data_IF_258969792925
#
_entry.id   IF_258969792925
#
_cell.length_a   1.000
_cell.length_b   1.000
_cell.length_c   1.000
_cell.angle_alpha   90.00
_cell.angle_beta   90.00
_cell.angle_gamma   90.00
#
_symmetry.space_group_name_H-M   'P 1'
#
loop_
_entity.id
_entity.type
_entity.pdbx_description
1 polymer ?
#
# COMPACT_ATOMS: atom_id res chain seq x y z
N UNK A 1 -10.08 26.77 5.21
CA UNK A 1 -10.51 25.94 5.92
C UNK A 1 -10.13 24.70 5.24
N UNK A 2 -9.40 24.15 5.58
CA UNK A 2 -8.38 23.05 5.78
C UNK A 2 -9.12 21.73 6.26
N UNK A 3 -9.17 20.75 5.89
CA UNK A 3 -10.18 19.78 6.95
C UNK A 3 -11.24 19.79 6.69
N UNK A 4 -11.91 19.23 5.15
CA UNK A 4 -13.13 18.69 4.48
C UNK A 4 -13.23 17.91 3.25
N UNK A 5 -12.31 17.31 3.38
CA UNK A 5 -12.17 15.70 2.54
C UNK A 5 -11.42 14.86 3.30
N UNK A 6 -12.24 13.46 3.79
CA UNK A 6 -11.56 13.12 4.88
C UNK A 6 -10.23 12.57 4.33
N UNK A 7 -9.05 12.10 5.03
CA UNK A 7 -7.89 11.38 5.36
C UNK A 7 -7.50 10.44 4.01
N UNK A 8 -8.31 9.87 3.45
CA UNK A 8 -8.96 8.81 3.08
C UNK A 8 -8.08 9.15 1.23
N UNK A 9 -7.53 9.72 1.14
CA UNK A 9 -6.87 9.77 0.02
C UNK A 9 -5.60 8.48 -0.14
N UNK A 10 -5.67 7.86 -1.26
CA UNK A 10 -5.04 6.54 -2.02
C UNK A 10 -3.54 6.60 -1.45
N UNK A 11 -3.18 7.80 -1.73
CA UNK A 11 -1.84 8.06 -1.74
C UNK A 11 -1.43 7.95 -0.45
N UNK A 12 -1.52 8.55 0.78
CA UNK A 12 -1.49 8.66 2.01
C UNK A 12 -1.16 6.94 2.46
N UNK A 13 -2.31 6.31 2.43
CA UNK A 13 -2.67 5.24 2.34
C UNK A 13 -1.23 3.95 1.75
N UNK A 14 -1.20 4.30 0.78
CA UNK A 14 0.22 3.95 -0.09
C UNK A 14 1.83 3.95 0.45
N UNK A 15 1.26 5.59 0.98
CA UNK A 15 2.67 6.02 1.65
C UNK A 15 3.22 5.87 2.98
N UNK A 16 1.77 5.29 3.61
CA UNK A 16 2.35 4.37 5.00
C UNK A 16 2.77 3.12 4.95
N UNK A 17 2.00 2.51 3.59
CA UNK A 17 2.45 1.27 3.20
C UNK A 17 4.32 1.12 2.95
N UNK A 18 4.77 2.05 2.16
CA UNK A 18 6.37 2.28 2.00
C UNK A 18 6.96 2.68 3.18
N UNK A 19 6.48 3.42 3.64
CA UNK A 19 7.30 3.87 4.91
C UNK A 19 7.41 2.56 5.67
N UNK A 20 6.13 1.75 6.07
CA UNK A 20 6.54 0.33 6.62
C UNK A 20 7.71 0.03 6.33
N UNK A 21 7.67 -0.73 4.75
CA UNK A 21 8.83 -1.26 4.12
C UNK A 21 9.93 -0.51 4.61
N UNK A 22 10.60 1.00 4.12
CA UNK A 22 11.77 1.20 4.30
C UNK A 22 12.21 0.92 6.05
N UNK A 23 11.17 1.11 6.62
CA UNK A 23 11.56 0.81 8.45
C UNK A 23 12.05 -0.92 8.89
N UNK A 24 10.85 -1.69 7.57
CA UNK A 24 11.22 -2.86 7.66
C UNK A 24 12.65 -3.49 7.15
N UNK A 25 13.02 -2.21 6.19
CA UNK A 25 14.67 -2.99 5.87
C UNK A 25 15.90 -1.89 6.33
N UNK A 26 15.15 -1.15 6.80
CA UNK A 26 16.23 -0.15 7.72
C UNK A 26 17.00 -1.01 9.34
N UNK A 27 16.04 -1.22 10.37
CA UNK A 27 15.81 -2.78 11.20
C UNK A 27 16.68 -3.78 10.72
N UNK A 28 16.30 -4.61 9.38
CA UNK A 28 16.99 -5.56 9.09
C UNK A 28 18.67 -5.39 8.84
N UNK A 29 18.64 -3.99 8.08
CA UNK A 29 20.09 -4.03 7.64
C UNK A 29 21.12 -3.32 9.12
N UNK A 30 20.18 -3.17 10.15
CA UNK A 30 20.72 -2.55 11.34
C UNK A 30 20.81 -3.86 13.00
N UNK A 31 20.41 -5.07 12.33
CA UNK A 31 20.18 -6.68 12.98
C UNK A 31 19.60 -6.27 14.10
N UNK A 32 18.44 -5.43 13.97
CA UNK A 32 17.19 -4.68 14.81
C UNK A 32 15.83 -6.59 14.23
N UNK A 33 15.92 -7.40 14.20
CA UNK A 33 15.27 -8.42 13.60
C UNK A 33 13.84 -8.52 14.57
N UNK A 34 13.80 -8.14 15.77
CA UNK A 34 12.43 -8.23 16.77
C UNK A 34 11.62 -7.00 15.97
N UNK A 35 12.02 -5.81 15.50
CA UNK A 35 11.70 -4.53 15.55
C UNK A 35 10.94 -4.45 13.67
N UNK A 36 11.98 -5.52 13.12
CA UNK A 36 11.61 -5.96 11.84
C UNK A 36 10.47 -6.39 11.58
N UNK A 37 10.08 -7.94 12.29
CA UNK A 37 9.18 -8.16 12.43
C UNK A 37 7.84 -7.75 12.66
N UNK A 38 7.88 -7.37 13.48
CA UNK A 38 6.96 -6.66 14.15
C UNK A 38 6.29 -5.59 12.94
N UNK A 39 7.42 -4.93 12.51
CA UNK A 39 7.18 -3.60 11.51
C UNK A 39 6.00 -4.10 10.53
N UNK A 40 6.84 -5.61 10.04
CA UNK A 40 6.29 -5.86 8.65
C UNK A 40 5.10 -6.43 8.92
N UNK A 41 4.75 -7.18 10.35
CA UNK A 41 3.19 -7.23 11.26
C UNK A 41 2.67 -6.35 10.58
N UNK A 42 2.60 -5.55 11.43
CA UNK A 42 1.87 -4.06 11.27
C UNK A 42 1.37 -3.58 9.74
N UNK A 43 2.59 -3.52 8.81
CA UNK A 43 1.84 -3.31 7.32
C UNK A 43 1.38 -4.49 6.96
N UNK A 44 1.43 -5.80 7.16
CA UNK A 44 0.70 -6.77 6.63
C UNK A 44 -0.86 -6.68 7.01
N UNK A 45 -0.88 -6.36 8.39
CA UNK A 45 -2.30 -6.28 8.80
C UNK A 45 -2.90 -4.79 8.33
N UNK A 46 -2.39 -3.69 8.03
CA UNK A 46 -3.04 -2.50 7.59
C UNK A 46 -3.44 -2.37 6.21
N UNK A 47 -2.39 -3.62 5.08
CA UNK A 47 -2.69 -3.73 4.01
C UNK A 47 -3.91 -4.53 3.80
N UNK A 48 -4.08 -5.37 4.35
CA UNK A 48 -5.02 -6.66 4.23
C UNK A 48 -6.70 -5.92 5.16
N UNK A 49 -6.33 -5.24 6.27
CA UNK A 49 -7.45 -4.60 6.76
C UNK A 49 -8.05 -3.15 6.14
N UNK A 50 -7.38 -2.88 5.57
CA UNK A 50 -7.46 -1.17 5.65
C UNK A 50 -7.62 -1.12 3.76
N UNK A 51 -6.12 -1.20 3.51
CA UNK A 51 -6.00 -0.43 1.79
C UNK A 51 -6.80 -1.78 0.72
N UNK A 52 -6.68 -3.80 0.86
CA UNK A 52 -7.31 -4.14 0.35
C UNK A 52 -8.76 -4.12 0.49
N UNK A 53 -9.27 -3.79 1.52
CA UNK A 53 -11.03 -3.45 1.69
C UNK A 53 -11.95 -2.75 0.87
N UNK A 54 -11.25 -1.65 0.06
CA UNK A 54 -12.02 -0.81 -0.87
C UNK A 54 -10.79 -0.89 -2.09
N UNK A 55 -9.61 -0.25 -2.17
CA UNK A 55 -8.71 0.17 -3.22
C UNK A 55 -8.72 -0.61 -4.31
N UNK A 56 -8.54 -1.76 -4.35
CA UNK A 56 -8.47 -2.87 -5.24
C UNK A 56 -10.18 -2.27 -6.51
N UNK A 57 -10.90 -2.23 -5.73
CA UNK A 57 -12.53 -2.12 -6.75
C UNK A 57 -12.43 -0.42 -7.04
N UNK A 58 -11.89 0.64 -6.21
CA UNK A 58 -11.93 2.10 -6.42
C UNK A 58 -10.37 1.92 -7.66
N UNK A 59 -9.56 1.32 -7.52
CA UNK A 59 -8.87 1.66 -8.75
C UNK A 59 -9.04 0.84 -10.13
N UNK A 60 -10.03 0.04 -9.77
CA UNK A 60 -10.39 -0.78 -11.35
C UNK A 60 -11.39 0.14 -11.87
N UNK A 61 -12.24 1.04 -11.11
CA UNK A 61 -13.54 2.04 -12.05
C UNK A 61 -12.34 3.16 -12.28
N UNK A 62 -11.31 3.49 -11.79
CA UNK A 62 -10.20 4.20 -11.69
C UNK A 62 -9.72 4.11 -13.39
N UNK A 63 -9.15 3.08 -13.63
CA UNK A 63 -8.48 2.71 -14.88
C UNK A 63 -9.67 2.41 -15.62
N UNK A 64 -10.80 2.39 -15.82
CA UNK A 64 -11.70 2.21 -16.69
C UNK A 64 -12.79 3.83 -17.39
N UNK A 65 -12.17 4.62 -15.86
CA UNK A 65 -12.47 6.06 -16.55
C UNK A 65 -11.92 7.15 -16.67
N UNK A 66 -10.26 6.39 -16.26
CA UNK A 66 -9.01 7.40 -16.96
C UNK A 66 -9.10 8.24 -18.45
N UNK A 67 -8.84 9.18 -18.10
CA UNK A 67 -9.08 10.17 -19.67
C UNK A 67 -7.49 9.92 -20.69
N UNK A 68 -6.76 9.80 -19.53
CA UNK A 68 -5.01 9.67 -19.98
C UNK A 68 -4.73 7.87 -20.06
N UNK A 69 -3.81 7.26 -21.34
CA UNK A 69 -3.05 6.34 -20.51
C UNK A 69 -2.78 5.97 -19.70
N UNK A 70 -1.64 7.13 -19.41
CA UNK A 70 -0.61 7.23 -18.03
C UNK A 70 -1.45 6.97 -16.71
N UNK A 71 -2.85 7.78 -16.60
CA UNK A 71 -3.58 7.03 -15.24
C UNK A 71 -4.37 6.36 -15.39
N UNK A 72 -4.30 5.45 -16.38
CA UNK A 72 -4.43 3.74 -16.65
C UNK A 72 -3.97 3.15 -16.09
N UNK A 73 -2.45 3.09 -16.63
CA UNK A 73 -1.80 2.62 -16.30
C UNK A 73 -1.00 2.71 -14.86
N UNK A 74 -1.00 3.99 -14.35
CA UNK A 74 -0.96 3.92 -12.89
C UNK A 74 -1.85 3.08 -11.83
N UNK A 75 -3.12 3.35 -12.16
CA UNK A 75 -4.15 2.48 -11.49
C UNK A 75 -3.60 1.29 -11.83
N UNK A 76 -3.73 0.39 -13.15
CA UNK A 76 -3.40 -1.03 -13.60
C UNK A 76 -2.01 -1.57 -12.72
N UNK A 77 -1.16 -0.52 -12.90
CA UNK A 77 0.10 -1.25 -11.69
C UNK A 77 0.20 -0.83 -10.38
N UNK A 78 -0.81 -0.20 -9.51
CA UNK A 78 -1.27 -0.18 -8.76
C UNK A 78 -1.81 -1.48 -8.62
N UNK A 79 -2.70 -1.59 -8.82
CA UNK A 79 -3.60 -3.43 -8.62
C UNK A 79 -2.84 -4.02 -8.24
N UNK A 80 -1.66 -4.31 -9.41
CA UNK A 80 -0.65 -5.26 -9.52
C UNK A 80 0.09 -5.71 -8.17
N UNK A 81 0.74 -4.36 -7.88
CA UNK A 81 1.88 -3.94 -6.87
C UNK A 81 1.09 -4.58 -5.55
N UNK A 82 -0.44 -4.28 -5.11
CA UNK A 82 -0.92 -4.40 -3.70
C UNK A 82 -1.31 -6.06 -3.92
N UNK A 83 -1.36 -7.07 -5.31
CA UNK A 83 -1.68 -8.20 -4.92
C UNK A 83 -0.69 -8.67 -4.55
N UNK A 84 0.42 -8.52 -5.59
CA UNK A 84 1.86 -9.22 -5.83
C UNK A 84 2.20 -8.68 -3.96
N UNK A 85 1.87 -7.59 -3.74
CA UNK A 85 2.52 -6.87 -2.17
C UNK A 85 1.89 -8.34 -1.19
N UNK A 86 0.42 -8.87 -1.47
CA UNK A 86 0.14 -9.74 -0.06
C UNK A 86 0.62 -10.99 -0.01
N UNK A 87 0.93 -11.11 -1.58
CA UNK A 87 1.22 -12.54 -2.06
C UNK A 87 2.50 -12.97 -1.26
N UNK A 88 3.84 -11.78 -1.71
CA UNK A 88 4.78 -12.05 -1.11
C UNK A 88 5.00 -11.94 0.56
N UNK A 89 3.90 -11.51 1.16
CA UNK A 89 4.06 -11.74 2.45
C UNK A 89 3.54 -12.73 3.15
N UNK A 90 2.57 -13.50 2.41
CA UNK A 90 2.75 -15.16 2.94
C UNK A 90 3.61 -15.90 2.71
N UNK A 91 4.44 -15.51 2.35
CA UNK A 91 6.21 -16.00 1.88
C UNK A 91 7.50 -15.89 2.96
N UNK A 92 6.88 -15.11 3.90
CA UNK A 92 8.09 -14.47 4.74
C UNK A 92 7.59 -14.64 6.72
#
# INVERSE_FOLDING_TARGET
HLHREPDDHIGLELEFLAQGCLRVLDARENGHADESHQTLAIVANFLRTHVLTWAPSFLSRASEQAQTSFMKGVALLTIATLDEFDRCLDRV
#
